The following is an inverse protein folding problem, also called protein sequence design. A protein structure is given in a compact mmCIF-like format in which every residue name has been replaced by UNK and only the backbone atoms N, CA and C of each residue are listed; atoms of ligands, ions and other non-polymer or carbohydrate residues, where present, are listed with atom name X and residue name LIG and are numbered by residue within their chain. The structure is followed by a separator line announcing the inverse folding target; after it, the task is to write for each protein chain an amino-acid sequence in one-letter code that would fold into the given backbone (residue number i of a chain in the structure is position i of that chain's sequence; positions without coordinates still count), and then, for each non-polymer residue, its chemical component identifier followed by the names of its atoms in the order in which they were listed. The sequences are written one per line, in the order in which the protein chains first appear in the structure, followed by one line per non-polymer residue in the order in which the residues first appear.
data_IF_336054644700
#
_entry.id   IF_336054644700
#
_cell.length_a   1.000
_cell.length_b   1.000
_cell.length_c   1.000
_cell.angle_alpha   90.00
_cell.angle_beta   90.00
_cell.angle_gamma   90.00
#
_symmetry.space_group_name_H-M   'P 1'
#
loop_
_entity.id
_entity.type
_entity.pdbx_description
1 polymer ?
#
# COMPACT_ATOMS: atom_id res chain seq x y z
N UNK A 1 3.28 1.54 -8.01
CA UNK A 1 3.65 2.22 -6.61
C UNK A 1 3.07 1.63 -5.52
N UNK A 2 3.13 0.87 -4.25
CA UNK A 2 3.20 0.63 -3.41
C UNK A 2 3.04 2.14 -2.59
N UNK A 3 2.05 2.12 -1.71
CA UNK A 3 2.41 3.06 -0.97
C UNK A 3 1.63 2.43 0.87
N UNK A 4 2.93 2.23 1.67
CA UNK A 4 2.66 1.89 2.76
C UNK A 4 2.34 2.87 4.19
N UNK A 5 1.10 2.55 4.56
CA UNK A 5 1.09 3.47 5.56
C UNK A 5 1.19 2.57 7.18
N UNK A 6 2.07 3.32 7.62
CA UNK A 6 2.81 3.21 9.39
C UNK A 6 2.09 3.66 10.38
N UNK A 7 1.72 4.71 10.33
CA UNK A 7 0.77 5.93 11.11
C UNK A 7 0.23 5.15 11.52
N UNK A 8 0.48 5.07 13.30
CA UNK A 8 -0.10 4.31 14.39
C UNK A 8 -1.21 4.03 14.80
N UNK A 9 -1.48 5.31 14.60
CA UNK A 9 -3.73 5.67 14.41
C UNK A 9 -4.26 4.85 13.49
N UNK A 10 -4.03 5.17 12.10
CA UNK A 10 -4.52 4.21 11.63
C UNK A 10 -4.71 2.79 11.76
N UNK A 11 -4.25 2.45 12.94
CA UNK A 11 -4.59 1.24 13.34
C UNK A 11 -5.32 0.72 14.65
N UNK A 12 -6.09 -0.06 14.82
CA UNK A 12 -6.93 -0.78 16.21
C UNK A 12 -5.96 -0.95 17.10
N UNK A 13 -5.97 0.99 18.36
CA UNK A 13 -5.01 0.38 19.86
C UNK A 13 -4.79 -1.11 20.16
N UNK A 14 -5.89 -1.78 20.02
CA UNK A 14 -5.11 -3.28 20.66
C UNK A 14 -4.34 -4.29 19.78
N UNK A 15 -4.44 -3.75 18.24
CA UNK A 15 -3.87 -4.79 17.72
C UNK A 15 -2.86 -4.43 17.02
N UNK A 16 -2.93 -2.70 17.37
CA UNK A 16 -1.74 -2.26 15.90
C UNK A 16 -0.29 -2.59 15.74
N UNK A 17 0.21 -3.23 16.53
CA UNK A 17 1.50 -3.75 16.40
C UNK A 17 1.41 -5.12 15.25
N UNK A 18 0.52 -5.98 15.36
CA UNK A 18 0.04 -6.96 14.40
C UNK A 18 -0.49 -6.46 13.56
N UNK A 19 -1.39 -5.63 13.04
CA UNK A 19 -1.55 -5.38 12.17
C UNK A 19 -0.65 -4.58 11.11
N UNK A 20 0.12 -3.75 12.10
CA UNK A 20 1.38 -2.89 11.41
C UNK A 20 2.32 -3.96 10.47
N UNK A 21 2.64 -5.45 11.17
CA UNK A 21 3.18 -5.88 10.87
C UNK A 21 2.71 -6.86 9.32
N UNK A 22 1.52 -6.75 9.41
CA UNK A 22 1.09 -7.55 8.62
C UNK A 22 0.63 -6.64 7.33
N UNK A 23 0.77 -5.27 7.53
CA UNK A 23 0.93 -4.30 6.34
C UNK A 23 1.90 -4.45 5.76
N UNK A 24 3.06 -4.52 6.38
CA UNK A 24 4.85 -4.29 6.29
C UNK A 24 4.35 -5.85 5.09
N UNK A 25 3.96 -7.32 5.49
CA UNK A 25 3.93 -8.63 5.24
C UNK A 25 3.10 -8.60 3.32
N UNK A 26 1.61 -7.97 3.58
CA UNK A 26 1.10 -7.32 2.84
C UNK A 26 2.00 -6.41 2.03
N UNK A 27 2.68 -5.57 1.67
CA UNK A 27 3.27 -4.82 1.28
C UNK A 27 4.90 -5.35 0.54
N UNK A 28 5.03 -6.34 1.20
CA UNK A 28 6.37 -7.59 1.09
C UNK A 28 6.23 -8.71 0.13
N UNK A 29 4.76 -9.16 0.25
CA UNK A 29 4.16 -10.04 -0.59
C UNK A 29 3.25 -9.71 -2.23
N UNK A 30 2.53 -8.12 -2.18
CA UNK A 30 2.29 -7.75 -3.33
C UNK A 30 3.84 -7.37 -4.05
N UNK A 31 4.57 -6.57 -3.15
CA UNK A 31 5.91 -6.39 -4.49
C UNK A 31 6.45 -7.74 -5.11
N UNK A 32 6.63 -9.21 -4.56
CA UNK A 32 7.67 -10.52 -4.87
C UNK A 32 6.61 -10.51 -5.92
N UNK A 33 5.04 -10.71 -5.93
CA UNK A 33 4.12 -10.86 -6.81
C UNK A 33 3.95 -10.45 -8.12
N UNK A 34 4.01 -8.95 -7.80
CA UNK A 34 4.69 -8.05 -9.19
C UNK A 34 5.74 -8.02 -9.79
N UNK A 35 6.68 -8.14 -9.00
CA UNK A 35 8.31 -9.12 -9.55
C UNK A 35 8.08 -9.88 -10.50
N UNK A 36 7.57 -10.70 -9.47
CA UNK A 36 7.49 -12.27 -10.54
C UNK A 36 6.67 -12.49 -11.82
N UNK A 37 5.88 -11.06 -12.15
CA UNK A 37 5.24 -11.02 -12.79
C UNK A 37 5.88 -9.66 -14.21
N UNK A 38 7.47 -9.61 -13.70
CA UNK A 38 7.92 -8.62 -14.36
C UNK A 38 7.07 -7.20 -14.51
N UNK A 39 6.28 -6.92 -13.69
CA UNK A 39 6.17 -5.09 -12.87
C UNK A 39 6.96 -4.43 -12.71
N UNK A 40 6.67 -3.77 -12.92
CA UNK A 40 7.52 -2.04 -12.66
C UNK A 40 6.90 -1.98 -10.86
N UNK A 41 7.90 -2.24 -9.95
CA UNK A 41 7.34 -2.14 -8.62
C UNK A 41 8.42 -1.01 -7.74
N UNK A 42 7.78 0.01 -6.98
CA UNK A 42 8.42 0.90 -6.25
C UNK A 42 7.38 1.07 -5.05
N UNK A 43 8.16 1.74 -4.03
CA UNK A 43 7.62 1.62 -2.63
C UNK A 43 7.65 3.14 -2.31
N UNK A 44 6.82 2.98 -1.51
CA UNK A 44 7.03 4.66 -0.46
C UNK A 44 6.33 4.45 1.07
N UNK A 45 6.72 4.86 2.02
CA UNK A 45 6.35 4.89 3.57
C UNK A 45 6.32 5.74 3.99
N UNK A 46 5.86 6.05 4.87
CA UNK A 46 5.54 7.00 6.05
C UNK A 46 6.09 6.62 7.37
N UNK A 47 6.39 5.31 7.37
CA UNK A 47 7.27 4.40 8.59
C UNK A 47 8.32 5.37 9.37
N UNK A 48 8.50 4.80 10.07
CA UNK A 48 10.04 5.01 10.77
C UNK A 48 11.33 4.15 10.42
N UNK A 49 11.75 4.80 9.48
CA UNK A 49 13.37 4.21 9.43
C UNK A 49 13.93 4.38 10.27
N UNK A 50 14.80 3.09 10.75
CA UNK A 50 15.74 3.19 12.56
C UNK A 50 17.01 3.79 11.69
N UNK A 51 17.34 3.99 10.18
CA UNK A 51 18.34 4.57 10.09
C UNK A 51 18.44 5.99 9.70
N UNK A 52 17.47 6.02 9.13
CA UNK A 52 17.20 7.67 8.37
C UNK A 52 15.55 7.95 8.77
N UNK A 53 15.45 8.48 10.34
CA UNK A 53 14.60 8.71 11.30
C UNK A 53 13.59 9.75 10.86
N UNK A 54 14.01 11.05 9.70
CA UNK A 54 13.61 11.94 9.38
C UNK A 54 13.26 12.70 7.83
N UNK A 55 13.43 11.16 7.14
CA UNK A 55 12.63 11.27 5.78
C UNK A 55 11.86 10.08 5.41
N UNK A 56 10.99 10.33 4.60
CA UNK A 56 9.96 9.85 4.26
C UNK A 56 10.82 8.41 3.13
N UNK A 57 10.26 7.20 4.05
CA UNK A 57 10.94 6.16 2.86
C UNK A 57 10.61 5.65 1.41
N UNK A 58 11.75 5.81 0.74
CA UNK A 58 11.01 5.74 -0.69
C UNK A 58 12.17 5.03 -1.97
N UNK A 59 11.22 3.78 -2.75
CA UNK A 59 12.46 3.33 -3.84
C UNK A 59 11.32 3.76 -4.96
N UNK A 60 11.99 4.61 -6.06
CA UNK A 60 11.83 4.51 -7.14
C UNK A 60 11.31 3.46 -7.98
N UNK A 61 10.43 3.44 -8.77
CA UNK A 61 9.67 2.33 -9.34
C UNK A 61 10.90 1.52 -10.48
N UNK A 62 11.07 0.28 -10.39
CA UNK A 62 11.96 -0.15 -10.90
C UNK A 62 11.36 -1.73 -11.28
N UNK A 63 12.41 -2.51 -12.27
CA UNK A 63 12.06 -4.19 -12.08
C UNK A 63 13.39 -5.32 -11.97
N UNK A 64 12.77 -6.10 -11.72
CA UNK A 64 13.72 -7.74 -11.53
C UNK A 64 14.17 -7.57 -10.12
N UNK A 65 14.88 -8.87 -10.08
CA UNK A 65 15.00 -9.05 -8.39
C UNK A 65 15.80 -8.18 -7.36
N UNK A 66 16.53 -7.39 -8.14
CA UNK A 66 17.54 -6.44 -7.56
C UNK A 66 16.30 -5.53 -6.66
N UNK A 67 15.34 -4.92 -7.56
CA UNK A 67 14.10 -3.92 -6.76
C UNK A 67 13.57 -4.92 -6.00
N UNK A 68 12.91 -6.35 -5.67
CA UNK A 68 12.47 -6.60 -4.64
C UNK A 68 13.08 -6.53 -3.53
N UNK A 69 14.77 -6.83 -3.62
CA UNK A 69 15.54 -6.79 -2.43
C UNK A 69 16.21 -5.81 -1.56
N UNK A 70 15.88 -4.58 -2.57
CA UNK A 70 15.44 -2.96 -2.27
C UNK A 70 14.43 -2.76 -1.23
N UNK A 71 13.31 -3.48 -1.86
CA UNK A 71 12.18 -3.12 -0.95
C UNK A 71 12.22 -4.35 0.12
N UNK A 72 12.47 -5.57 0.09
CA UNK A 72 12.22 -6.04 1.48
C UNK A 72 13.42 -5.39 2.40
N UNK A 73 14.45 -4.93 2.19
CA UNK A 73 15.89 -4.31 2.89
C UNK A 73 14.69 -3.14 3.85
N UNK A 74 14.25 -2.57 2.51
CA UNK A 74 13.56 -1.34 3.51
C UNK A 74 12.50 -1.69 4.32
N UNK A 75 11.73 -2.79 4.29
CA UNK A 75 10.50 -2.84 4.66
C UNK A 75 11.11 -3.47 5.85
N UNK A 76 12.26 -4.14 5.92
CA UNK A 76 12.69 -4.97 7.01
C UNK A 76 13.01 -3.89 8.66
N UNK A 77 13.54 -2.91 8.02
CA UNK A 77 14.23 -1.55 9.00
C UNK A 77 13.16 -0.35 9.45
N UNK A 78 11.33 -1.11 8.73
CA UNK A 78 10.52 -0.03 8.79
C UNK A 78 9.24 -0.39 10.16
N UNK A 79 9.49 0.80 11.35
CA UNK A 79 8.31 0.67 12.48
C UNK A 79 6.91 1.57 12.16
N UNK A 80 6.20 1.03 12.66
CA UNK A 80 4.89 1.72 12.95
C UNK A 80 5.10 3.14 13.85
N UNK A 81 4.80 4.25 13.60
CA UNK A 81 4.92 5.92 14.50
C UNK A 81 3.84 6.44 14.52
N UNK A 82 3.72 7.15 15.15
CA UNK A 82 2.56 8.03 15.81
C UNK A 82 2.49 9.36 15.84
N UNK A 83 4.06 9.91 14.57
CA UNK A 83 4.29 11.30 14.88
C UNK A 83 3.99 12.28 13.55
N UNK A 84 3.62 11.38 12.35
CA UNK A 84 3.03 12.17 11.20
C UNK A 84 2.29 11.16 10.32
N UNK A 85 1.10 11.90 10.30
CA UNK A 85 -0.03 10.95 10.08
C UNK A 85 0.02 11.34 8.25
N UNK A 86 0.51 12.30 7.79
CA UNK A 86 0.62 12.59 6.36
C UNK A 86 1.52 11.77 5.62
N UNK A 87 0.70 10.94 5.14
CA UNK A 87 1.08 10.22 3.79
C UNK A 87 0.86 11.22 2.64
N UNK A 88 1.89 12.32 2.06
CA UNK A 88 2.17 12.96 1.24
C UNK A 88 2.07 12.51 -0.36
N UNK A 89 1.52 11.27 -0.52
CA UNK A 89 0.97 10.35 -2.22
C UNK A 89 1.76 10.75 -3.21
N UNK A 90 1.07 11.95 -3.20
CA UNK A 90 1.17 12.99 -4.72
C UNK A 90 2.13 13.62 -4.57
N UNK A 91 1.71 14.36 -3.71
CA UNK A 91 3.08 16.11 -4.13
C UNK A 91 4.60 16.04 -4.36
N UNK A 92 4.63 15.20 -3.59
CA UNK A 92 6.25 14.66 -3.87
C UNK A 92 6.64 13.40 -4.54
N UNK A 93 5.67 13.08 -5.35
CA UNK A 93 6.01 11.95 -6.52
C UNK A 93 5.25 12.05 -7.90
N UNK A 94 4.72 13.36 -7.79
CA UNK A 94 3.89 13.51 -8.98
C UNK A 94 4.60 14.03 -10.34
N UNK A 95 5.75 14.28 -9.90
CA UNK A 95 6.61 14.73 -11.58
C UNK A 95 7.38 12.83 -12.10
N UNK A 96 7.41 11.87 -10.92
CA UNK A 96 8.08 10.42 -11.02
C UNK A 96 7.10 9.68 -10.74
N UNK A 97 6.22 9.62 -11.76
CA UNK A 97 4.88 8.77 -11.30
C UNK A 97 4.53 9.14 -12.98
N UNK A 98 4.85 8.09 -13.69
CA UNK A 98 4.15 7.97 -15.13
C UNK A 98 2.56 7.75 -15.14
N UNK A 99 2.08 8.48 -16.07
CA UNK A 99 0.42 8.25 -16.74
C UNK A 99 0.34 6.81 -16.80
N UNK A 100 -0.81 6.44 -16.19
CA UNK A 100 -1.35 4.87 -16.20
C UNK A 100 -0.66 4.23 -14.76
N UNK A 101 0.37 4.46 -14.34
CA UNK A 101 0.87 3.51 -13.07
C UNK A 101 -0.19 3.54 -11.86
N UNK A 102 -0.08 2.44 -12.07
CA UNK A 102 -1.35 2.03 -10.16
C UNK A 102 -0.93 2.11 -8.99
N UNK A 103 -1.74 2.76 -8.35
CA UNK A 103 -1.36 3.12 -6.76
C UNK A 103 -1.68 2.10 -5.94
N UNK A 104 -1.50 1.26 -5.01
CA UNK A 104 -1.29 0.42 -4.17
C UNK A 104 -1.67 0.87 -2.89
N UNK A 105 -2.47 1.31 -2.22
CA UNK A 105 -2.80 1.70 -0.78
C UNK A 105 -2.58 0.30 0.25
N UNK A 106 -1.92 0.26 0.77
CA UNK A 106 -1.97 -0.45 2.45
C UNK A 106 -1.95 0.63 3.52
N UNK A 107 -3.18 0.06 3.80
CA UNK A 107 -3.23 1.10 5.46
C UNK A 107 -4.29 0.16 6.46
N UNK A 108 -4.17 0.39 8.23
CA UNK A 108 -5.00 -0.16 8.74
C UNK A 108 -6.67 1.00 8.39
N UNK A 109 -6.51 2.16 8.14
CA UNK A 109 -7.68 2.78 8.14
C UNK A 109 -7.79 4.13 6.70
N UNK A 110 -8.59 4.53 6.26
CA UNK A 110 -8.25 5.63 5.48
C UNK A 110 -9.29 6.97 6.27
N UNK A 111 -7.76 8.01 6.42
CA UNK A 111 -8.61 9.03 7.31
C UNK A 111 -9.12 9.94 6.13
N UNK A 112 -9.53 11.08 6.46
CA UNK A 112 -9.79 12.16 5.27
C UNK A 112 -9.03 12.98 4.48
N UNK A 113 -7.66 12.98 5.50
CA UNK A 113 -6.53 13.36 4.50
C UNK A 113 -6.11 12.57 3.49
N UNK A 114 -5.69 10.96 3.75
CA UNK A 114 -5.53 10.13 3.11
C UNK A 114 -6.82 10.27 1.42
N UNK A 115 -7.55 10.30 1.53
CA UNK A 115 -9.04 10.48 0.85
C UNK A 115 -8.64 11.76 -0.31
N UNK A 116 -8.23 12.52 0.81
CA UNK A 116 -7.88 13.86 -0.38
C UNK A 116 -6.28 13.60 -1.10
N UNK A 117 -5.72 12.66 -0.71
CA UNK A 117 -4.68 12.14 -1.80
C UNK A 117 -4.63 11.20 -2.70
N UNK A 118 -6.36 10.30 -2.36
CA UNK A 118 -6.32 9.10 -2.79
C UNK A 118 -6.75 9.80 -4.53
N UNK A 119 -7.88 10.58 -3.98
CA UNK A 119 -8.87 11.39 -4.93
C UNK A 119 -8.12 12.23 -6.11
N UNK A 120 -6.71 12.97 -5.97
CA UNK A 120 -5.60 13.52 -6.27
C UNK A 120 -5.17 13.05 -7.14
N UNK A 121 -4.50 11.60 -6.56
CA UNK A 121 -4.39 10.77 -7.31
C UNK A 121 -5.13 9.95 -8.98
N UNK A 122 -6.41 10.21 -8.68
CA UNK A 122 -7.29 9.52 -9.73
C UNK A 122 -7.16 10.72 -10.80
N UNK A 123 -7.43 12.08 -10.34
CA UNK A 123 -7.69 12.79 -11.36
C UNK A 123 -6.37 13.43 -11.95
N UNK A 124 -5.16 12.96 -11.06
CA UNK A 124 -4.07 12.87 -12.09
C UNK A 124 -4.05 11.53 -13.37
N UNK A 125 -4.47 10.50 -13.08
CA UNK A 125 -4.81 9.41 -14.43
C UNK A 125 -4.06 8.50 -13.61
N UNK A 126 -4.09 8.08 -12.62
CA UNK A 126 -3.60 7.00 -11.73
C UNK A 126 -4.62 5.94 -11.61
N UNK A 127 -4.84 4.65 -11.54
CA UNK A 127 -5.26 3.96 -10.87
C UNK A 127 -5.10 3.31 -9.66
N UNK A 128 -6.43 3.46 -8.65
CA UNK A 128 -5.88 3.68 -7.45
C UNK A 128 -6.46 1.93 -6.79
N UNK A 129 -5.80 1.02 -5.80
CA UNK A 129 -6.59 -0.02 -5.32
C UNK A 129 -6.08 0.23 -3.93
N UNK A 130 -6.86 -0.19 -3.29
CA UNK A 130 -6.70 0.03 -1.63
C UNK A 130 -7.03 -1.82 -0.74
N UNK A 131 -5.72 -1.97 -0.05
CA UNK A 131 -6.07 -3.02 0.83
C UNK A 131 -6.18 -2.12 2.47
N UNK A 132 -7.05 -2.98 3.27
CA UNK A 132 -7.49 -2.41 4.47
C UNK A 132 -7.46 -3.56 5.22
N UNK A 133 -5.98 -3.42 6.49
CA UNK A 133 -5.91 -4.20 7.12
C UNK A 133 -5.98 -4.32 8.28
N UNK A 134 -6.27 -5.69 9.02
CA UNK A 134 -6.36 -5.93 10.19
C UNK A 134 -7.91 -5.65 10.23
N UNK A 135 -8.25 -5.62 11.47
CA UNK A 135 -10.11 -5.51 12.25
C UNK A 135 -10.59 -3.90 12.30
N UNK A 136 -10.58 -3.36 10.61
CA UNK A 136 -11.08 -2.61 11.01
C UNK A 136 -12.87 -1.72 11.01
N UNK A 137 -13.28 -1.12 11.98
CA UNK A 137 -14.75 -1.36 12.19
C UNK A 137 -15.25 -0.47 10.79
N UNK A 138 -14.70 0.51 10.44
CA UNK A 138 -15.15 1.48 9.71
C UNK A 138 -14.43 0.89 8.00
N UNK A 139 -14.33 -0.64 7.85
CA UNK A 139 -14.05 -0.96 6.84
C UNK A 139 -15.18 -0.99 5.86
N UNK A 140 -16.88 -0.80 5.75
CA UNK A 140 -17.59 -1.12 4.98
C UNK A 140 -17.82 0.54 4.60
N UNK A 141 -17.82 1.85 5.40
CA UNK A 141 -17.91 2.98 5.41
C UNK A 141 -16.76 2.99 3.93
N UNK A 142 -15.74 2.11 4.38
CA UNK A 142 -14.39 2.94 3.40
C UNK A 142 -14.54 2.01 1.68
N UNK A 143 -15.22 1.12 1.74
CA UNK A 143 -15.61 0.02 0.65
C UNK A 143 -16.75 0.76 0.13
N UNK A 144 -17.62 0.95 0.89
CA UNK A 144 -19.12 2.03 0.52
C UNK A 144 -18.35 3.24 -0.68
N UNK A 145 -17.48 4.40 0.27
CA UNK A 145 -16.58 5.66 -0.68
C UNK A 145 -15.78 5.16 -1.26
N UNK A 146 -14.75 3.91 -1.36
CA UNK A 146 -14.19 3.73 -2.41
C UNK A 146 -14.86 2.80 -3.74
N UNK A 147 -16.44 2.35 -3.42
CA UNK A 147 -17.22 1.97 -4.57
C UNK A 147 -17.53 3.31 -5.30
N UNK A 148 -17.70 4.61 -4.60
CA UNK A 148 -18.68 4.91 -5.40
C UNK A 148 -17.50 6.02 -6.15
N UNK A 149 -15.98 5.90 -6.11
CA UNK A 149 -15.39 6.67 -6.60
C UNK A 149 -14.87 5.48 -7.64
N UNK A 150 -15.46 4.11 -7.71
CA UNK A 150 -14.67 2.99 -8.65
C UNK A 150 -13.45 2.96 -8.61
N UNK A 151 -13.17 2.63 -6.98
CA UNK A 151 -11.46 2.05 -6.76
C UNK A 151 -12.17 0.79 -5.92
N UNK A 152 -11.37 -0.24 -6.58
CA UNK A 152 -11.47 -1.20 -6.03
C UNK A 152 -10.62 -1.17 -4.26
N UNK A 153 -11.34 -1.77 -3.24
CA UNK A 153 -11.06 -2.13 -2.04
C UNK A 153 -11.06 -3.43 -1.74
N UNK A 154 -10.49 -3.69 -0.47
CA UNK A 154 -10.33 -5.18 -0.29
C UNK A 154 -9.79 -5.13 1.45
N UNK A 155 -10.73 -5.98 2.37
CA UNK A 155 -10.05 -6.34 3.39
C UNK A 155 -8.82 -7.44 3.63
N UNK A 156 -8.14 -7.27 4.45
CA UNK A 156 -7.26 -8.29 4.66
C UNK A 156 -7.09 -8.36 6.09
N UNK A 157 -7.78 -9.12 6.87
CA UNK A 157 -7.96 -9.73 8.25
C UNK A 157 -6.82 -10.74 8.74
N UNK A 158 -6.56 -11.89 8.21
CA UNK A 158 -5.34 -12.42 7.77
C UNK A 158 -4.59 -12.81 6.94
N UNK A 159 -3.06 -13.28 7.02
CA UNK A 159 -2.22 -13.67 5.97
C UNK A 159 -2.63 -14.46 4.37
N UNK A 160 -3.96 -15.48 5.25
CA UNK A 160 -4.64 -16.06 4.10
C UNK A 160 -5.79 -15.56 3.25
N UNK A 161 -5.98 -14.37 3.73
CA UNK A 161 -6.88 -13.57 2.80
C UNK A 161 -5.63 -12.87 1.70
N UNK A 162 -4.74 -12.89 2.06
CA UNK A 162 -3.64 -12.44 0.98
C UNK A 162 -3.52 -13.31 -0.38
N UNK A 163 -3.35 -14.80 0.48
CA UNK A 163 -2.92 -15.76 -0.48
C UNK A 163 -4.72 -16.09 -1.45
N UNK A 164 -5.76 -15.70 -0.56
CA UNK A 164 -7.16 -15.64 -1.03
C UNK A 164 -6.83 -14.63 -2.48
N UNK A 165 -6.28 -13.62 -1.96
CA UNK A 165 -6.63 -12.58 -2.71
C UNK A 165 -5.80 -13.03 -4.56
N UNK A 166 -4.51 -13.18 -3.95
CA UNK A 166 -3.37 -13.37 -5.33
C UNK A 166 -3.86 -14.78 -6.38
N UNK A 167 -4.53 -15.86 -5.70
CA UNK A 167 -5.12 -17.04 -5.70
C UNK A 167 -6.19 -16.42 -7.32
N UNK A 168 -7.11 -15.58 -6.56
CA UNK A 168 -8.04 -15.30 -7.63
C UNK A 168 -7.85 -14.20 -8.52
N UNK A 169 -6.45 -13.19 -8.72
CA UNK A 169 -5.88 -12.84 -9.67
C UNK A 169 -5.26 -13.21 -10.76
N UNK A 170 -3.90 -14.41 -10.19
CA UNK A 170 -3.81 -15.04 -10.91
C UNK A 170 -4.68 -16.18 -12.14
N UNK A 171 -5.97 -16.52 -11.43
CA UNK A 171 -6.51 -17.17 -11.81
C UNK A 171 -7.76 -16.69 -13.70
N UNK A 172 -7.91 -15.20 -13.33
CA UNK A 172 -8.15 -14.18 -14.18
C UNK A 172 -7.32 -13.57 -15.05
N UNK A 173 -6.14 -13.97 -15.14
CA UNK A 173 -4.70 -13.77 -15.95
C UNK A 173 -4.56 -15.04 -16.94
N UNK A 174 -5.21 -16.13 -16.87
CA UNK A 174 -5.40 -16.97 -17.97
C UNK A 174 -6.31 -17.30 -18.57
N UNK A 175 -7.74 -16.40 -18.43
CA UNK A 175 -9.01 -16.49 -18.98
C UNK A 175 -9.29 -15.18 -20.14
N UNK A 176 -8.04 -14.36 -20.19
CA UNK A 176 -7.82 -13.85 -21.52
C UNK A 176 -6.13 -13.67 -22.14
N UNK A 177 -6.28 -15.50 -22.46
CA UNK A 177 -5.44 -16.16 -23.65
C UNK A 177 -6.22 -16.58 -24.85
#
# INVERSE_FOLDING_TARGET
MIFLNLYGESYPIKTRHISGEMAITVAASIAAWLVSKGQSVGLSSNGMDEIYPSSMSFIPSAKGNFQLMSILELLARLQLQDLTSSLHLFEQYRSKLQWGTTLVLISGDVTEAVWGEVINAQQAGLEVMIFIIGSNKRYQVIESAAYQLGIKSTRLAHELDLQTWQRSHQAKSWMRG
#
